data_IF_836455372482
#
_entry.id   IF_836455372482
#
_cell.length_a   1.000
_cell.length_b   1.000
_cell.length_c   1.000
_cell.angle_alpha   90.00
_cell.angle_beta   90.00
_cell.angle_gamma   90.00
#
_symmetry.space_group_name_H-M   'P 1'
#
loop_
_entity.id
_entity.type
_entity.pdbx_description
1 polymer ?
#
# COMPACT_ATOMS: atom_id res chain seq x y z
N UNK A 1 0.22 21.96 -20.92
CA UNK A 1 -1.19 21.36 -20.28
C UNK A 1 -1.40 20.68 -21.66
N UNK A 2 -1.72 18.80 -21.21
CA UNK A 2 -2.58 18.19 -22.08
C UNK A 2 -3.40 17.27 -21.33
N UNK A 3 -4.43 16.97 -21.78
CA UNK A 3 -5.12 16.33 -20.92
C UNK A 3 -4.82 14.42 -21.84
N UNK A 4 -4.91 14.16 -20.74
CA UNK A 4 -4.42 12.81 -21.59
C UNK A 4 -5.91 11.86 -20.86
N UNK A 5 -6.76 11.46 -21.59
CA UNK A 5 -8.00 10.84 -21.47
C UNK A 5 -8.60 9.94 -21.60
N UNK A 6 -7.22 9.00 -20.62
CA UNK A 6 -7.14 7.15 -21.08
C UNK A 6 -8.09 6.92 -19.77
N UNK A 7 -9.70 6.22 -20.81
CA UNK A 7 -10.25 5.67 -19.66
C UNK A 7 -10.29 4.63 -18.76
N UNK A 8 -9.36 5.04 -17.80
CA UNK A 8 -9.32 4.04 -16.43
C UNK A 8 -10.16 4.38 -15.69
N UNK A 9 -11.31 2.89 -15.02
CA UNK A 9 -12.17 3.20 -14.42
C UNK A 9 -11.62 3.24 -12.93
N UNK A 10 -11.01 4.46 -12.39
CA UNK A 10 -10.60 5.19 -10.99
C UNK A 10 -11.29 4.58 -9.75
N UNK A 11 -12.08 3.36 -10.10
CA UNK A 11 -12.74 2.73 -8.47
C UNK A 11 -11.55 2.92 -7.11
N UNK A 12 -10.73 2.14 -7.81
CA UNK A 12 -9.87 1.70 -6.68
C UNK A 12 -8.70 2.40 -6.01
N UNK A 13 -8.63 4.17 -5.88
CA UNK A 13 -7.88 4.74 -6.05
C UNK A 13 -8.06 5.90 -4.60
N UNK A 14 -8.51 5.70 -3.34
CA UNK A 14 -7.91 6.52 -2.22
C UNK A 14 -7.05 6.30 -1.51
N UNK A 15 -5.85 7.16 -0.70
CA UNK A 15 -5.00 6.99 0.36
C UNK A 15 -4.89 8.32 1.65
N UNK A 16 -4.50 7.71 2.87
CA UNK A 16 -4.18 8.59 3.83
C UNK A 16 -2.67 8.62 4.43
N UNK A 17 -2.09 9.71 4.61
CA UNK A 17 -1.11 10.39 5.65
C UNK A 17 -0.28 9.48 6.46
N UNK A 18 1.12 9.35 6.67
CA UNK A 18 2.15 8.93 7.56
C UNK A 18 2.47 8.36 8.44
N UNK A 19 1.73 6.81 8.37
CA UNK A 19 2.01 6.02 8.89
C UNK A 19 3.25 4.71 8.34
N UNK A 20 3.92 4.06 8.90
CA UNK A 20 4.98 3.29 8.23
C UNK A 20 3.97 1.64 8.32
N UNK A 21 2.97 2.01 6.98
CA UNK A 21 2.55 0.66 6.89
C UNK A 21 2.98 0.46 5.30
N UNK A 22 3.03 -1.02 5.16
CA UNK A 22 3.25 -1.60 3.98
C UNK A 22 1.68 -2.05 3.65
N UNK A 23 1.37 -1.36 1.89
CA UNK A 23 -0.26 -1.98 1.56
C UNK A 23 -0.35 -3.18 0.72
N UNK A 24 -0.72 -4.44 1.28
CA UNK A 24 -1.40 -5.31 0.45
C UNK A 24 -2.86 -5.72 0.36
N UNK A 25 -2.77 -6.35 -0.43
CA UNK A 25 -4.64 -6.91 -1.57
C UNK A 25 -4.31 -8.06 -0.59
N UNK A 26 -5.48 -8.56 -0.30
CA UNK A 26 -6.00 -10.07 0.46
C UNK A 26 -7.46 -10.47 -0.65
N UNK A 27 -7.92 -11.68 -1.12
CA UNK A 27 -8.67 -12.20 -1.63
C UNK A 27 -9.97 -12.54 -0.44
N UNK A 28 -10.72 -12.71 -0.57
CA UNK A 28 -12.19 -12.65 0.25
C UNK A 28 -12.38 -14.40 0.80
N UNK A 29 -12.60 -14.60 1.75
CA UNK A 29 -13.20 -15.61 2.82
C UNK A 29 -13.38 -15.53 4.72
N UNK A 30 -14.95 -15.46 4.84
CA UNK A 30 -15.10 -15.76 6.17
C UNK A 30 -14.55 -15.55 7.52
N UNK A 31 -15.63 -15.94 8.45
CA UNK A 31 -15.60 -14.96 9.96
C UNK A 31 -14.16 -15.12 10.72
N UNK A 32 -14.67 -14.26 11.93
CA UNK A 32 -13.56 -13.62 12.99
C UNK A 32 -13.13 -14.70 14.02
N UNK A 33 -13.43 -16.25 13.96
CA UNK A 33 -13.00 -16.80 14.37
C UNK A 33 -12.25 -17.89 13.45
N UNK A 34 -12.08 -18.37 12.12
CA UNK A 34 -11.79 -19.16 11.47
C UNK A 34 -11.28 -18.40 9.99
N UNK A 35 -10.45 -17.17 10.29
CA UNK A 35 -9.29 -16.33 9.58
C UNK A 35 -8.83 -17.27 8.45
N UNK A 36 -8.76 -17.34 7.61
CA UNK A 36 -7.81 -18.31 6.19
C UNK A 36 -6.33 -17.59 6.69
N UNK A 37 -5.42 -18.58 6.87
CA UNK A 37 -4.04 -17.81 6.93
C UNK A 37 -3.27 -16.93 5.87
N UNK A 38 -2.92 -16.02 5.98
CA UNK A 38 -2.61 -14.77 5.09
C UNK A 38 -1.84 -15.14 4.35
N UNK A 39 -1.71 -14.46 2.63
CA UNK A 39 -1.10 -15.19 1.63
C UNK A 39 0.28 -14.66 1.69
N UNK A 40 0.98 -15.63 1.05
CA UNK A 40 2.46 -15.34 1.24
C UNK A 40 2.81 -13.86 -0.07
N UNK A 41 1.82 -13.43 -0.52
CA UNK A 41 2.41 -12.47 -1.40
C UNK A 41 0.68 -11.64 -1.60
N UNK A 42 1.72 -10.51 -2.01
CA UNK A 42 0.29 -9.36 -2.16
C UNK A 42 0.26 -8.60 -3.82
N UNK A 43 -0.72 -8.56 -4.18
CA UNK A 43 -0.55 -7.39 -5.11
C UNK A 43 -0.46 -5.96 -5.34
N UNK A 44 0.37 -5.76 -5.73
CA UNK A 44 0.78 -3.78 -6.07
C UNK A 44 1.21 -2.93 -6.92
N UNK A 45 0.89 -2.01 -6.69
CA UNK A 45 1.54 -1.20 -7.74
C UNK A 45 2.79 -0.43 -7.19
N UNK A 46 3.67 -0.83 -7.76
CA UNK A 46 5.29 -0.33 -7.52
C UNK A 46 6.45 0.03 -8.50
N UNK A 47 7.55 0.41 -8.31
CA UNK A 47 8.56 0.84 -9.14
C UNK A 47 9.91 0.22 -8.30
N UNK A 48 10.07 0.36 -9.35
CA UNK A 48 12.08 -0.43 -9.51
C UNK A 48 12.42 0.39 -9.31
N UNK A 49 12.47 1.41 -9.90
CA UNK A 49 14.05 2.91 -9.77
C UNK A 49 13.87 3.90 -9.51
N UNK A 50 14.87 4.70 -9.46
CA UNK A 50 14.07 6.49 -10.03
C UNK A 50 13.89 6.41 -11.57
N UNK A 51 12.48 7.39 -12.32
CA UNK A 51 12.59 7.62 -13.47
C UNK A 51 11.05 8.25 -13.71
N UNK A 52 10.79 7.86 -15.49
CA UNK A 52 9.31 8.23 -15.70
C UNK A 52 8.25 7.03 -15.78
N UNK A 53 7.44 6.90 -16.08
CA UNK A 53 6.19 6.23 -15.84
C UNK A 53 7.23 4.49 -16.06
N UNK A 54 8.24 4.68 -17.07
CA UNK A 54 8.36 3.58 -17.59
C UNK A 54 9.20 2.74 -16.08
N UNK A 55 9.80 3.05 -15.15
CA UNK A 55 9.86 2.29 -13.91
C UNK A 55 9.14 1.45 -13.16
N UNK A 56 7.71 2.02 -13.20
CA UNK A 56 6.16 1.31 -12.83
C UNK A 56 6.00 -0.10 -13.35
N UNK A 57 5.03 -0.86 -12.18
CA UNK A 57 5.32 -1.82 -12.09
C UNK A 57 3.67 -2.68 -11.77
N UNK A 58 2.94 -3.48 -11.99
CA UNK A 58 1.82 -3.85 -10.91
C UNK A 58 2.05 -5.66 -11.27
N UNK A 59 2.19 -6.31 -10.33
CA UNK A 59 2.72 -7.64 -9.97
C UNK A 59 2.53 -8.16 -8.70
N UNK A 60 3.20 -9.16 -8.35
CA UNK A 60 2.99 -9.88 -7.00
C UNK A 60 4.29 -9.50 -6.44
N UNK A 61 4.07 -9.37 -5.50
CA UNK A 61 5.11 -8.95 -4.05
C UNK A 61 5.39 -9.64 -3.04
N UNK A 62 6.42 -10.26 -2.20
CA UNK A 62 5.79 -10.83 -0.93
C UNK A 62 5.09 -10.27 0.20
N UNK A 63 4.24 -10.88 0.49
CA UNK A 63 3.66 -10.28 2.37
C UNK A 63 4.36 -8.91 2.85
N UNK A 64 4.23 -8.22 3.31
CA UNK A 64 4.61 -7.44 4.66
C UNK A 64 5.31 -8.74 5.58
N UNK A 65 6.31 -8.91 6.85
CA UNK A 65 5.93 -9.77 7.70
C UNK A 65 4.80 -9.06 8.37
N UNK A 66 4.50 -9.52 10.14
CA UNK A 66 4.01 -9.24 10.98
C UNK A 66 4.10 -7.63 11.18
N UNK A 67 3.40 -7.09 11.47
CA UNK A 67 3.49 -5.43 12.17
C UNK A 67 4.05 -5.70 13.82
N UNK A 68 4.90 -4.53 13.42
CA UNK A 68 6.07 -4.07 14.84
C UNK A 68 5.14 -3.41 15.39
N UNK A 69 5.59 -3.47 17.21
CA UNK A 69 4.56 -3.02 17.87
C UNK A 69 3.70 -1.97 18.35
N UNK A 70 3.71 -1.16 17.31
CA UNK A 70 3.14 -0.20 16.88
C UNK A 70 2.08 0.31 15.44
N UNK A 71 2.58 -0.46 14.73
CA UNK A 71 1.89 -0.95 13.73
C UNK A 71 0.57 -1.67 13.38
N UNK A 72 0.15 -1.90 12.14
CA UNK A 72 -1.16 -2.52 11.75
C UNK A 72 -0.54 -3.17 10.45
N UNK A 73 -1.57 -4.38 10.06
CA UNK A 73 -1.47 -4.72 8.92
C UNK A 73 -2.62 -4.54 7.97
N UNK A 74 -2.68 -3.87 7.45
CA UNK A 74 -3.96 -3.61 6.30
C UNK A 74 -4.40 -4.10 5.47
N UNK A 75 -5.48 -4.98 4.87
CA UNK A 75 -5.90 -5.21 3.60
C UNK A 75 -6.18 -3.99 3.04
N UNK A 76 -5.62 -3.78 1.89
CA UNK A 76 -6.28 -2.58 0.87
C UNK A 76 -7.08 -2.56 0.15
N UNK A 77 -8.23 -1.75 0.39
CA UNK A 77 -9.18 -1.71 -0.86
C UNK A 77 -9.09 -0.62 -1.79
N UNK A 78 -8.75 0.35 -1.47
CA UNK A 78 -8.60 2.18 -2.53
C UNK A 78 -7.26 2.49 -1.75
N UNK A 79 -6.68 2.73 -3.38
CA UNK A 79 -5.25 3.89 -2.81
C UNK A 79 -5.02 4.64 -3.96
N UNK A 80 -4.90 6.41 -3.38
CA UNK A 80 -4.78 7.36 -4.40
C UNK A 80 -3.57 6.95 -5.01
N UNK A 81 -3.34 7.77 -5.85
CA UNK A 81 -1.95 8.43 -6.54
C UNK A 81 -1.79 10.01 -6.21
N UNK A 82 -0.91 10.59 -5.53
CA UNK A 82 -0.96 11.90 -5.06
C UNK A 82 0.29 12.45 -5.97
N UNK A 83 0.30 13.66 -5.96
CA UNK A 83 1.77 14.80 -6.87
C UNK A 83 2.61 14.33 -5.92
N UNK A 84 2.91 13.78 -4.89
CA UNK A 84 3.91 13.39 -3.69
C UNK A 84 4.56 12.06 -4.03
N UNK A 85 3.49 11.07 -4.74
CA UNK A 85 4.01 9.72 -5.19
C UNK A 85 4.99 9.83 -6.64
N UNK A 86 4.49 10.60 -7.35
CA UNK A 86 4.76 10.77 -8.90
C UNK A 86 6.53 11.37 -8.19
N UNK A 87 6.73 12.64 -7.50
CA UNK A 87 7.89 13.46 -6.84
C UNK A 87 8.75 12.42 -6.17
N UNK A 88 8.20 11.78 -5.39
CA UNK A 88 8.96 10.76 -4.77
C UNK A 88 9.42 9.10 -5.66
N UNK A 89 8.73 8.94 -6.77
CA UNK A 89 9.09 7.96 -7.72
C UNK A 89 10.16 8.87 -8.97
N UNK A 90 10.29 10.04 -8.99
CA UNK A 90 11.06 10.69 -9.70
C UNK A 90 12.47 11.00 -9.19
N UNK A 91 12.44 10.85 -7.78
CA UNK A 91 13.68 10.78 -7.05
C UNK A 91 13.87 12.31 -6.41
N UNK A 92 12.81 13.26 -6.46
CA UNK A 92 12.98 14.52 -5.85
C UNK A 92 13.36 14.33 -4.55
N UNK A 93 12.47 13.72 -3.85
CA UNK A 93 12.95 13.53 -2.40
C UNK A 93 13.93 12.56 -1.49
N UNK A 94 14.69 11.84 -3.18
CA UNK A 94 15.94 11.22 -2.64
C UNK A 94 17.21 11.57 -1.80
N UNK A 95 17.20 13.09 -1.26
CA UNK A 95 18.12 12.97 -0.05
C UNK A 95 17.16 13.59 0.84
N UNK A 96 15.78 13.56 1.38
CA UNK A 96 15.05 13.47 2.16
C UNK A 96 14.56 12.73 2.86
N UNK A 97 14.45 11.23 1.77
CA UNK A 97 13.89 9.88 2.33
C UNK A 97 14.54 8.89 1.86
N UNK A 98 14.25 8.06 3.03
CA UNK A 98 15.57 6.57 2.43
C UNK A 98 14.47 5.64 2.05
N UNK A 99 14.68 5.38 0.45
CA UNK A 99 14.18 4.38 -0.32
C UNK A 99 15.35 3.32 -0.45
N UNK A 100 14.58 2.17 -0.51
CA UNK A 100 14.25 0.54 -1.43
C UNK A 100 13.08 0.46 -2.07
N UNK A 101 14.35 -0.44 -3.38
CA UNK A 101 13.29 -0.63 -4.56
C UNK A 101 13.03 -2.17 -3.93
N UNK A 102 12.02 -2.46 -4.97
CA UNK A 102 10.83 -2.03 -5.40
C UNK A 102 10.44 -1.23 -4.40
N UNK A 103 9.40 0.12 -4.17
CA UNK A 103 8.86 0.40 -3.73
C UNK A 103 7.58 0.63 -4.16
N UNK A 104 6.21 0.12 -3.14
CA UNK A 104 4.84 0.42 -3.56
C UNK A 104 4.70 2.04 -3.68
N UNK A 105 3.50 2.38 -4.11
CA UNK A 105 3.07 3.79 -4.31
C UNK A 105 2.13 3.54 -3.15
N UNK A 106 1.11 4.67 -3.32
CA UNK A 106 0.37 5.15 -1.64
C UNK A 106 1.39 5.82 -0.74
N UNK A 107 1.01 7.39 -0.25
CA UNK A 107 1.44 7.82 0.95
C UNK A 107 1.31 7.72 2.29
N UNK A 108 -0.03 6.61 1.80
CA UNK A 108 -1.48 6.73 2.78
C UNK A 108 -2.34 5.65 1.88
N UNK A 109 -3.49 5.10 2.97
CA UNK A 109 -4.31 4.19 2.58
C UNK A 109 -5.77 4.22 2.68
N UNK A 110 -6.47 3.08 2.63
CA UNK A 110 -7.76 2.88 2.94
C UNK A 110 -8.46 1.20 2.71
N UNK A 111 -8.83 0.75 4.08
CA UNK A 111 -9.05 -0.89 4.05
C UNK A 111 -9.14 -1.57 5.08
N UNK A 112 -9.36 -2.79 5.43
CA UNK A 112 -9.52 -4.04 6.84
C UNK A 112 -8.18 -3.91 7.26
N UNK A 113 -8.03 -3.49 8.98
CA UNK A 113 -7.40 -4.02 9.32
C UNK A 113 -6.82 -6.04 9.52
N UNK A 114 -5.89 -6.56 8.77
CA UNK A 114 -5.91 -7.99 9.18
C UNK A 114 -5.04 -8.35 10.55
N UNK A 115 -3.60 -7.54 10.57
CA UNK A 115 -3.08 -7.64 11.92
C UNK A 115 -3.05 -6.54 12.92
N UNK A 116 -2.93 -6.72 13.97
CA UNK A 116 -2.31 -5.67 14.76
C UNK A 116 -1.01 -5.68 15.88
N UNK A 117 -0.05 -4.88 15.97
CA UNK A 117 0.88 -5.16 16.91
C UNK A 117 0.71 -5.01 18.04
N UNK A 118 1.36 -5.49 19.18
CA UNK A 118 0.94 -6.02 21.10
C UNK A 118 0.57 -4.49 21.62
N UNK A 119 1.21 -3.70 21.06
CA UNK A 119 0.93 -2.13 21.67
C UNK A 119 0.13 -1.30 21.12
N UNK A 120 -0.57 -2.01 19.91
CA UNK A 120 -1.40 -0.95 19.19
C UNK A 120 -3.09 -1.26 20.32
N UNK A 121 -3.60 -0.05 20.40
CA UNK A 121 -4.44 -0.17 21.55
C UNK A 121 -5.69 0.45 20.67
N UNK A 122 -5.97 1.38 20.01
CA UNK A 122 -6.73 2.21 18.99
C UNK A 122 -7.90 1.51 18.00
N UNK A 123 -7.37 0.19 17.66
CA UNK A 123 -7.86 -0.60 16.41
C UNK A 123 -7.84 -2.31 16.69
N UNK A 124 -8.91 -2.54 16.11
CA UNK A 124 -9.52 -3.87 16.21
C UNK A 124 -9.14 -4.75 14.24
N UNK A 125 -9.00 -5.81 14.89
CA UNK A 125 -8.95 -6.86 13.62
C UNK A 125 -10.35 -6.85 13.02
N UNK A 126 -10.28 -5.99 11.75
CA UNK A 126 -11.23 -6.44 11.11
C UNK A 126 -12.66 -5.27 11.07
N UNK A 127 -11.79 -4.18 11.53
CA UNK A 127 -11.95 -2.72 11.55
C UNK A 127 -11.62 -1.93 9.96
N UNK A 128 -12.32 -1.48 9.39
CA UNK A 128 -12.27 -0.57 8.52
C UNK A 128 -12.20 1.09 9.02
#
# INVERSE_FOLDING_TARGET
MQTIEENFELSNVHTCCSIHLNMANVIEGESVTDRPALPREMEAFYYTGFGGPEVCEVGKLPLPGPPGPHQLLVKVHYASLNPADYQQRNGETKHLLKHKFPKVFGFDFSGDVMEIGDEVKDFKIGEE
#
